data_IF_149474396443
#
_entry.id   IF_149474396443
#
_cell.length_a   1.000
_cell.length_b   1.000
_cell.length_c   1.000
_cell.angle_alpha   90.00
_cell.angle_beta   90.00
_cell.angle_gamma   90.00
#
_symmetry.space_group_name_H-M   'P 1'
#
loop_
_entity.id
_entity.type
_entity.pdbx_description
1 polymer ?
#
# COMPACT_ATOMS: atom_id res chain seq x y z
N UNK A 1 27.12 -8.28 -14.16
CA UNK A 1 26.05 -7.72 -13.94
C UNK A 1 25.12 -8.87 -13.78
N UNK A 2 24.34 -9.30 -13.00
CA UNK A 2 23.46 -10.08 -13.04
C UNK A 2 21.73 -9.83 -13.46
N UNK A 3 21.25 -10.83 -14.00
CA UNK A 3 19.85 -10.51 -14.90
C UNK A 3 19.36 -9.89 -13.69
N UNK A 4 18.61 -11.01 -12.55
CA UNK A 4 17.88 -10.66 -11.36
C UNK A 4 18.31 -9.34 -10.56
N UNK A 5 19.48 -8.43 -10.69
CA UNK A 5 19.80 -7.71 -9.86
C UNK A 5 19.66 -6.57 -11.15
N UNK A 6 19.38 -6.68 -12.56
CA UNK A 6 19.30 -5.51 -13.26
C UNK A 6 17.42 -5.30 -13.54
N UNK A 7 16.81 -6.52 -13.60
CA UNK A 7 15.44 -7.00 -13.25
C UNK A 7 15.00 -5.67 -12.21
N UNK A 8 15.71 -5.72 -10.93
CA UNK A 8 15.47 -5.57 -9.69
C UNK A 8 15.36 -3.80 -9.79
N UNK A 9 16.46 -3.67 -10.47
CA UNK A 9 16.34 -2.03 -10.22
C UNK A 9 16.04 -2.08 -11.63
N UNK A 10 15.62 -2.08 -12.38
CA UNK A 10 14.45 -1.67 -13.06
C UNK A 10 13.59 -1.44 -12.80
N UNK A 11 12.77 -2.73 -12.27
CA UNK A 11 11.56 -2.55 -11.67
C UNK A 11 11.20 -1.41 -10.58
N UNK A 12 12.54 -1.18 -9.71
CA UNK A 12 12.48 -0.26 -8.75
C UNK A 12 12.82 1.87 -9.66
N UNK A 13 13.32 1.51 -10.57
CA UNK A 13 13.63 2.68 -11.51
C UNK A 13 12.07 2.69 -11.67
N UNK A 14 11.26 2.28 -12.21
CA UNK A 14 9.60 2.21 -12.59
C UNK A 14 8.83 2.68 -11.89
N UNK A 15 8.93 1.79 -10.52
CA UNK A 15 8.44 2.72 -9.30
C UNK A 15 8.18 3.99 -9.06
N UNK A 16 9.66 4.28 -8.57
CA UNK A 16 10.47 5.35 -8.27
C UNK A 16 9.84 6.59 -9.54
N UNK A 17 9.85 6.46 -10.81
CA UNK A 17 9.46 7.14 -12.01
C UNK A 17 8.10 6.94 -11.78
N UNK A 18 6.87 6.15 -11.33
CA UNK A 18 5.39 6.66 -11.19
C UNK A 18 5.11 7.53 -10.21
N UNK A 19 6.20 7.13 -8.95
CA UNK A 19 5.41 8.39 -8.00
C UNK A 19 5.96 9.51 -8.08
N UNK A 20 7.05 9.80 -8.58
CA UNK A 20 7.57 11.31 -8.99
C UNK A 20 6.77 11.91 -10.33
N UNK A 21 6.26 11.42 -10.87
CA UNK A 21 5.59 11.45 -12.55
C UNK A 21 4.21 11.71 -12.55
N UNK A 22 3.73 10.77 -11.12
CA UNK A 22 2.22 11.08 -10.57
C UNK A 22 1.97 10.55 -9.76
N UNK A 23 2.44 12.22 -8.69
CA UNK A 23 2.70 11.57 -6.94
C UNK A 23 0.68 11.86 -6.43
N UNK A 24 -0.33 11.97 -7.54
CA UNK A 24 -1.22 12.08 -7.03
C UNK A 24 -1.87 10.85 -6.68
N UNK A 25 -1.58 10.19 -7.68
CA UNK A 25 -1.93 8.44 -7.91
C UNK A 25 -1.48 8.01 -6.74
N UNK A 26 -0.34 7.77 -6.99
CA UNK A 26 0.64 6.98 -5.93
C UNK A 26 0.26 7.39 -4.08
N UNK A 27 -0.54 8.49 -4.08
CA UNK A 27 -1.28 8.91 -2.71
C UNK A 27 -2.07 8.32 -2.57
N UNK A 28 -3.10 8.33 -3.76
CA UNK A 28 -4.34 7.65 -3.50
C UNK A 28 -3.96 6.20 -3.96
N UNK A 29 -3.08 5.69 -3.88
CA UNK A 29 -3.00 4.25 -3.76
C UNK A 29 -2.37 3.56 -2.59
N UNK A 30 -1.33 4.33 -2.03
CA UNK A 30 -1.44 4.46 -0.22
C UNK A 30 -2.54 4.81 0.94
N UNK A 31 -3.47 5.92 0.49
CA UNK A 31 -4.43 6.19 0.87
C UNK A 31 -5.82 5.16 1.26
N UNK A 32 -6.04 3.91 -0.03
CA UNK A 32 -6.48 3.16 -0.59
C UNK A 32 -6.07 2.07 0.65
N UNK A 33 -4.88 1.95 0.57
CA UNK A 33 -4.10 0.74 1.41
C UNK A 33 -4.87 1.22 2.96
N UNK A 34 -3.93 2.39 3.05
CA UNK A 34 -4.13 3.09 4.46
C UNK A 34 -5.71 2.31 5.40
N UNK A 35 -6.37 3.29 4.31
CA UNK A 35 -8.39 3.17 4.14
C UNK A 35 -9.08 1.75 4.86
N UNK A 36 -8.42 0.86 3.95
CA UNK A 36 -8.82 -0.49 4.34
C UNK A 36 -8.53 -1.06 5.02
N UNK A 37 -7.10 -0.82 5.84
CA UNK A 37 -6.43 -1.23 7.17
C UNK A 37 -7.60 -0.82 7.91
N UNK A 38 -7.73 0.50 8.38
CA UNK A 38 -8.81 1.00 9.09
C UNK A 38 -10.14 0.21 9.60
N UNK A 39 -10.32 0.44 8.03
CA UNK A 39 -12.25 -0.44 8.08
C UNK A 39 -12.09 -1.75 8.23
N UNK A 40 -10.71 -2.40 8.25
CA UNK A 40 -10.76 -3.76 8.71
C UNK A 40 -10.92 -4.00 10.23
N UNK A 41 -9.50 -2.96 10.86
CA UNK A 41 -9.72 -2.88 12.17
C UNK A 41 -10.79 -2.11 13.13
N UNK A 42 -11.28 -1.29 12.17
CA UNK A 42 -13.03 -0.82 12.57
C UNK A 42 -13.87 -2.13 12.79
N UNK A 43 -14.01 -3.32 11.88
CA UNK A 43 -14.77 -4.34 12.54
C UNK A 43 -14.48 -4.93 13.04
N UNK A 44 -13.01 -5.41 13.35
CA UNK A 44 -12.34 -6.62 14.63
C UNK A 44 -12.81 -6.08 15.82
N UNK A 45 -12.40 -4.23 16.03
CA UNK A 45 -13.05 -3.80 17.09
C UNK A 45 -14.58 -3.61 17.69
N UNK A 46 -15.30 -3.81 16.36
CA UNK A 46 -17.11 -3.97 16.58
C UNK A 46 -17.10 -5.10 17.03
N UNK A 47 -16.75 -6.04 16.66
CA UNK A 47 -16.67 -7.63 17.05
C UNK A 47 -16.65 -7.79 18.07
N UNK A 48 -15.20 -7.56 18.94
CA UNK A 48 -14.48 -7.62 20.10
C UNK A 48 -15.86 -7.20 21.11
N UNK A 49 -16.45 -5.80 20.71
CA UNK A 49 -17.07 -4.91 21.47
C UNK A 49 -18.54 -5.37 21.85
N UNK A 50 -18.98 -6.14 20.84
CA UNK A 50 -20.34 -6.94 20.82
C UNK A 50 -20.00 -8.17 21.26
N UNK A 51 -19.23 -8.79 21.44
CA UNK A 51 -18.63 -10.08 22.17
C UNK A 51 -18.59 -9.76 23.64
N UNK A 52 -18.29 -8.83 23.86
CA UNK A 52 -17.42 -8.70 25.26
C UNK A 52 -18.73 -8.01 26.20
N UNK A 53 -19.85 -7.36 25.61
CA UNK A 53 -20.45 -6.57 26.10
C UNK A 53 -21.43 -7.23 26.68
#
# INVERSE_FOLDING_TARGET
MNAKKLAVFAGVALVLFFVIAQPGQAAGLVNNIIGFLRSAAESVISFVSGVFS
#
